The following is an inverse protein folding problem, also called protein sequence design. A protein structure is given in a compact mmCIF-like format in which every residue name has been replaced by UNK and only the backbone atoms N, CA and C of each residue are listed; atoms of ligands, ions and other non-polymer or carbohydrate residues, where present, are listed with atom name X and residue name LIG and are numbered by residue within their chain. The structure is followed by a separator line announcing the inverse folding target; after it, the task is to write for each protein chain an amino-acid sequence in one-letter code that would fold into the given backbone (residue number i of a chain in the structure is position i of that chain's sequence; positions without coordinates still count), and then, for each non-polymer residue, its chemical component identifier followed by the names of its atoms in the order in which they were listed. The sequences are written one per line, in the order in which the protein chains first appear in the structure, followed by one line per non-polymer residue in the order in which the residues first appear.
data_IF_737197477378
#
_entry.id   IF_737197477378
#
_cell.length_a   1.000
_cell.length_b   1.000
_cell.length_c   1.000
_cell.angle_alpha   90.00
_cell.angle_beta   90.00
_cell.angle_gamma   90.00
#
_symmetry.space_group_name_H-M   'P 1'
#
loop_
_entity.id
_entity.type
_entity.pdbx_description
1 polymer ?
#
# COMPACT_ATOMS: atom_id res chain seq x y z
N UNK A 1 -15.51 9.22 11.40
CA UNK A 1 -14.30 9.03 12.25
C UNK A 1 -13.85 8.13 11.62
N UNK A 2 -12.75 7.66 11.57
CA UNK A 2 -11.32 7.01 10.53
C UNK A 2 -10.95 5.83 11.68
N UNK A 3 -10.80 4.42 11.47
CA UNK A 3 -10.98 3.53 12.14
C UNK A 3 -9.56 3.55 12.50
N UNK A 4 -9.23 3.26 14.00
CA UNK A 4 -7.85 2.85 14.10
C UNK A 4 -6.82 1.45 13.25
N UNK A 5 -6.13 1.45 13.30
CA UNK A 5 -5.46 0.33 13.17
C UNK A 5 -5.88 -0.91 13.83
N UNK A 6 -6.02 -1.31 15.06
CA UNK A 6 -6.57 -2.27 15.90
C UNK A 6 -7.79 -2.56 15.35
N UNK A 7 -8.92 -1.59 15.41
CA UNK A 7 -10.15 -1.85 14.32
C UNK A 7 -9.69 -2.27 12.61
N UNK A 8 -9.11 -1.91 12.57
CA UNK A 8 -9.03 -2.44 10.86
C UNK A 8 -8.01 -3.64 10.81
N UNK A 9 -7.07 -4.65 11.99
CA UNK A 9 -7.17 -5.51 12.35
C UNK A 9 -8.63 -6.41 12.38
N UNK A 10 -9.47 -6.02 13.49
CA UNK A 10 -10.74 -6.91 14.02
C UNK A 10 -11.66 -6.68 12.64
N UNK A 11 -11.83 -5.84 12.37
CA UNK A 11 -12.27 -6.00 10.71
C UNK A 11 -12.32 -6.96 9.69
N UNK A 12 -10.54 -6.95 9.24
CA UNK A 12 -10.16 -7.53 8.97
C UNK A 12 -10.28 -9.28 8.91
N UNK A 13 -10.45 -9.66 10.20
CA UNK A 13 -10.48 -10.92 10.91
C UNK A 13 -11.81 -11.26 10.58
N UNK A 14 -12.94 -10.24 11.33
CA UNK A 14 -13.97 -11.63 10.79
C UNK A 14 -14.35 -11.64 9.09
N UNK A 15 -13.71 -10.34 8.56
CA UNK A 15 -13.64 -10.87 6.54
C UNK A 15 -13.18 -12.42 6.53
N UNK A 16 -12.07 -12.33 6.77
CA UNK A 16 -11.41 -13.62 6.60
C UNK A 16 -12.31 -14.59 6.69
N UNK A 17 -12.69 -14.56 8.39
CA UNK A 17 -13.90 -15.82 9.02
C UNK A 17 -15.23 -15.97 7.81
N UNK A 18 -15.70 -14.80 7.10
CA UNK A 18 -16.86 -15.48 6.10
C UNK A 18 -16.24 -15.41 5.03
N UNK A 19 -15.28 -15.36 4.70
CA UNK A 19 -14.79 -15.74 3.34
C UNK A 19 -14.33 -17.36 3.08
N UNK A 20 -14.13 -17.61 4.60
CA UNK A 20 -13.26 -19.29 4.77
C UNK A 20 -15.13 -20.11 4.87
N UNK A 21 -15.98 -19.50 5.49
CA UNK A 21 -17.65 -19.71 5.31
C UNK A 21 -17.77 -19.91 3.50
N UNK A 22 -17.64 -19.24 2.93
CA UNK A 22 -18.06 -18.93 1.21
C UNK A 22 -17.36 -19.95 0.41
N UNK A 23 -15.85 -20.90 1.05
CA UNK A 23 -15.41 -21.84 0.79
C UNK A 23 -14.89 -21.80 -0.73
N UNK A 24 -14.73 -20.71 -1.02
CA UNK A 24 -13.73 -20.22 -1.78
C UNK A 24 -12.36 -20.90 -2.26
N UNK A 25 -12.61 -21.80 -2.95
CA UNK A 25 -11.04 -22.73 -2.81
C UNK A 25 -9.09 -22.15 -2.89
N UNK A 26 -9.67 -20.87 -3.99
CA UNK A 26 -8.41 -19.20 -3.51
C UNK A 26 -8.17 -19.45 -2.46
N UNK A 27 -8.75 -19.01 -1.39
CA UNK A 27 -8.85 -18.43 0.03
C UNK A 27 -8.50 -19.42 0.88
N UNK A 28 -8.57 -20.92 0.56
CA UNK A 28 -8.17 -21.63 1.39
C UNK A 28 -7.53 -21.73 2.68
N UNK A 29 -6.23 -21.16 2.15
CA UNK A 29 -5.14 -21.10 3.15
C UNK A 29 -5.31 -20.47 4.24
N UNK A 30 -6.01 -19.55 3.69
CA UNK A 30 -6.12 -18.29 4.87
C UNK A 30 -6.23 -18.69 6.38
N UNK A 31 -7.24 -19.77 6.26
CA UNK A 31 -7.77 -20.92 7.88
C UNK A 31 -6.58 -21.06 8.51
N UNK A 32 -5.57 -20.50 8.15
CA UNK A 32 -4.08 -20.69 9.09
C UNK A 32 -3.27 -19.47 8.98
N UNK A 33 -3.73 -18.31 8.51
CA UNK A 33 -3.08 -17.50 8.15
C UNK A 33 -3.25 -16.08 9.30
N UNK A 34 -1.98 -15.99 9.67
CA UNK A 34 -2.11 -14.19 11.26
C UNK A 34 -2.55 -13.24 10.42
N UNK A 35 -2.72 -12.08 10.98
CA UNK A 35 -2.91 -11.11 9.91
C UNK A 35 -2.08 -10.41 10.64
N UNK A 36 -0.71 -9.51 9.60
CA UNK A 36 0.49 -8.54 9.65
C UNK A 36 -0.26 -7.23 10.43
N UNK A 37 0.63 -6.39 10.48
CA UNK A 37 0.52 -5.15 10.91
C UNK A 37 -0.06 -3.89 9.87
N UNK A 38 -1.62 -3.05 9.93
CA UNK A 38 -2.14 -2.57 8.96
C UNK A 38 -0.93 -1.27 8.27
N UNK A 39 -0.65 -1.03 7.45
CA UNK A 39 -0.55 -0.04 7.22
C UNK A 39 -1.76 0.92 6.26
N UNK A 40 -0.86 2.30 6.98
CA UNK A 40 -1.95 3.37 6.65
C UNK A 40 -1.56 3.46 4.75
N UNK A 41 -2.69 3.92 4.32
CA UNK A 41 -3.01 4.57 3.09
C UNK A 41 -3.51 6.06 2.82
N UNK A 42 -2.32 7.04 2.56
CA UNK A 42 -2.74 8.61 2.53
C UNK A 42 -3.23 8.36 0.77
N UNK A 43 -4.35 9.51 0.37
CA UNK A 43 -4.22 10.64 -0.37
C UNK A 43 -3.04 11.47 -0.29
N UNK A 44 -2.49 11.85 -2.08
CA UNK A 44 -1.94 13.12 -2.29
C UNK A 44 -1.79 13.86 -1.09
N UNK A 45 -2.65 13.99 -0.41
CA UNK A 45 -2.12 15.44 0.55
C UNK A 45 -1.72 14.94 1.97
N UNK A 46 -1.31 13.84 2.15
CA UNK A 46 -1.04 12.61 3.35
C UNK A 46 -2.61 12.60 4.23
N UNK A 47 -3.51 12.88 3.53
CA UNK A 47 -4.55 12.87 4.83
C UNK A 47 -5.12 10.89 4.55
N UNK A 48 -5.28 10.74 6.22
CA UNK A 48 -5.68 9.31 6.01
C UNK A 48 -6.72 8.99 4.86
N UNK A 49 -6.61 7.46 4.10
CA UNK A 49 -7.61 7.14 3.46
C UNK A 49 -8.25 5.75 3.63
N UNK A 50 -7.04 5.04 3.88
CA UNK A 50 -7.77 2.97 4.10
C UNK A 50 -6.41 2.73 4.25
N UNK A 51 -6.49 1.48 5.43
CA UNK A 51 -5.68 0.34 5.78
C UNK A 51 -5.90 -0.84 4.78
N UNK A 52 -4.36 -1.11 4.86
CA UNK A 52 -3.89 -2.43 4.08
C UNK A 52 -4.05 -3.35 5.16
N UNK A 53 -4.39 -3.88 5.44
CA UNK A 53 -4.05 -5.43 6.27
C UNK A 53 -3.57 -6.59 5.75
N UNK A 54 -2.35 -6.72 5.54
CA UNK A 54 -1.51 -8.40 5.44
C UNK A 54 -2.54 -9.20 5.75
N UNK A 55 -2.61 -10.08 5.00
CA UNK A 55 -2.72 -11.81 5.42
C UNK A 55 -1.63 -12.70 5.41
N UNK A 56 -0.71 -12.89 6.27
CA UNK A 56 0.71 -13.77 6.18
C UNK A 56 0.20 -15.08 6.96
N UNK A 57 1.07 -16.11 6.15
CA UNK A 57 1.30 -17.82 5.95
C UNK A 57 2.70 -17.29 5.62
N UNK A 58 3.07 -18.32 7.36
CA UNK A 58 4.69 -18.92 7.30
C UNK A 58 5.94 -17.40 6.49
N UNK A 59 5.21 -16.33 7.21
CA UNK A 59 6.52 -15.29 7.16
C UNK A 59 6.07 -14.39 5.29
N UNK A 60 5.03 -14.66 4.87
CA UNK A 60 4.69 -14.46 3.44
C UNK A 60 3.13 -13.30 3.49
N UNK A 61 3.39 -12.46 2.48
CA UNK A 61 2.20 -12.06 2.82
C UNK A 61 1.15 -12.27 1.67
N UNK A 62 0.44 -13.54 1.85
CA UNK A 62 -0.46 -14.14 1.05
C UNK A 62 -1.49 -13.41 0.27
N UNK A 63 -2.14 -12.53 0.93
CA UNK A 63 -2.89 -11.39 0.33
C UNK A 63 -2.93 -10.14 1.45
N UNK A 64 -4.17 -9.58 1.25
CA UNK A 64 -4.61 -8.37 1.95
C UNK A 64 -6.43 -8.05 2.43
N UNK A 65 -6.56 -7.36 3.30
CA UNK A 65 -8.24 -6.68 3.19
C UNK A 65 -8.12 -5.58 3.30
N UNK A 66 -8.52 -4.69 2.39
CA UNK A 66 -8.71 -2.99 2.15
C UNK A 66 -9.74 -2.56 2.75
N UNK A 67 -9.70 -2.22 4.33
CA UNK A 67 -10.73 -1.23 4.83
C UNK A 67 -10.69 0.17 5.00
N UNK A 68 -11.69 0.59 4.15
CA UNK A 68 -11.53 1.92 4.26
C UNK A 68 -11.63 2.58 5.79
N UNK A 69 -11.63 4.08 5.43
CA UNK A 69 -11.82 4.78 6.80
C UNK A 69 -12.97 4.64 7.51
N UNK A 70 -14.29 4.39 7.18
CA UNK A 70 -15.40 4.51 8.25
C UNK A 70 -15.67 2.84 8.56
N UNK A 71 -14.33 1.54 8.49
CA UNK A 71 -14.87 0.54 9.28
C UNK A 71 -15.11 0.05 7.82
N UNK A 72 -15.54 -0.09 6.88
CA UNK A 72 -16.30 -1.20 5.62
C UNK A 72 -15.23 -1.39 4.73
N UNK A 73 -15.07 -3.27 4.24
CA UNK A 73 -14.24 -3.74 3.87
C UNK A 73 -14.22 -3.44 2.34
N UNK A 74 -13.37 -2.74 1.68
CA UNK A 74 -13.87 -2.38 -0.09
C UNK A 74 -13.21 -3.63 -1.00
N UNK A 75 -12.34 -4.46 -0.44
CA UNK A 75 -11.57 -5.46 -1.47
C UNK A 75 -10.67 -6.47 -0.52
N UNK A 76 -10.86 -7.75 -0.62
CA UNK A 76 -9.76 -8.79 -0.73
C UNK A 76 -9.12 -9.14 -1.53
N UNK A 77 -8.25 -9.17 -1.50
CA UNK A 77 -6.79 -10.29 -2.53
C UNK A 77 -5.86 -10.89 -2.12
N UNK A 78 -5.64 -11.52 -2.55
CA UNK A 78 -3.98 -12.76 -3.14
C UNK A 78 -3.16 -12.56 -3.53
N UNK A 79 -2.29 -12.87 -3.09
CA UNK A 79 -0.86 -12.00 -4.48
C UNK A 79 -0.42 -13.41 -4.79
N UNK A 80 -0.80 -14.70 -5.32
CA UNK A 80 -1.04 -15.73 -5.67
C UNK A 80 -2.07 -16.20 -6.83
N UNK A 81 -1.71 -17.24 -7.71
CA UNK A 81 -2.94 -17.52 -8.59
C UNK A 81 -2.82 -18.57 -8.37
N UNK A 82 -1.90 -19.67 -7.93
CA UNK A 82 -1.95 -20.81 -7.26
C UNK A 82 -2.35 -20.56 -5.34
N UNK A 83 -2.88 -21.24 -4.64
CA UNK A 83 -2.79 -21.53 -3.31
C UNK A 83 -1.24 -22.30 -2.76
N UNK A 84 -0.80 -23.30 -4.01
CA UNK A 84 0.62 -23.56 -3.44
C UNK A 84 1.59 -23.11 -3.66
N UNK A 85 2.02 -21.92 -4.53
CA UNK A 85 2.58 -20.47 -4.45
C UNK A 85 2.69 -19.57 -3.26
N UNK A 86 2.13 -19.95 -2.63
CA UNK A 86 2.50 -18.78 -1.04
C UNK A 86 3.76 -18.44 -0.97
N UNK A 87 4.63 -19.54 -1.08
CA UNK A 87 6.29 -18.57 -0.78
C UNK A 87 6.73 -18.37 -2.13
N UNK A 88 6.17 -18.14 -3.27
CA UNK A 88 6.59 -16.73 -4.27
C UNK A 88 6.05 -15.27 -3.67
N UNK A 89 5.06 -15.38 -2.72
CA UNK A 89 4.19 -14.05 -2.67
C UNK A 89 5.61 -13.27 -1.81
N UNK A 90 5.32 -11.89 -1.29
CA UNK A 90 6.00 -11.17 -1.15
C UNK A 90 5.70 -10.92 0.37
N UNK A 91 6.98 -10.43 1.12
CA UNK A 91 7.66 -10.28 2.42
C UNK A 91 6.71 -9.05 3.17
N UNK A 92 6.50 -8.14 2.60
CA UNK A 92 5.51 -6.92 2.74
C UNK A 92 4.62 -6.51 1.69
N UNK A 93 3.06 -6.13 1.81
CA UNK A 93 2.18 -6.14 1.49
C UNK A 93 2.08 -4.73 0.34
N UNK A 94 3.12 -4.05 0.57
CA UNK A 94 3.21 -2.77 -0.03
C UNK A 94 4.41 -3.36 -1.34
N UNK A 95 4.83 -4.52 -1.18
CA UNK A 95 5.85 -4.91 -2.38
C UNK A 95 7.29 -4.40 -1.96
N UNK A 96 7.59 -3.48 -1.94
CA UNK A 96 8.54 -2.86 -1.25
C UNK A 96 8.39 -2.08 0.24
N UNK A 97 9.76 -2.16 1.08
CA UNK A 97 10.04 -1.14 2.24
C UNK A 97 10.29 0.37 1.70
N UNK A 98 9.60 1.23 2.73
CA UNK A 98 10.37 2.50 3.12
C UNK A 98 11.45 2.57 2.53
N UNK A 99 12.48 1.64 2.88
CA UNK A 99 14.10 2.13 2.88
C UNK A 99 14.69 2.04 1.51
N UNK A 100 13.53 0.83 0.83
CA UNK A 100 13.70 0.38 -0.68
C UNK A 100 13.36 1.60 -1.24
N UNK A 101 12.16 1.72 -1.32
CA UNK A 101 11.34 3.10 -2.11
C UNK A 101 12.70 4.49 -1.85
N UNK A 102 13.13 4.67 -0.60
CA UNK A 102 13.99 5.43 -0.64
C UNK A 102 15.19 5.45 -1.62
N UNK A 103 15.48 4.38 -1.61
CA UNK A 103 17.13 3.84 -2.40
C UNK A 103 16.38 4.50 -4.02
N UNK A 104 15.90 3.45 -4.36
CA UNK A 104 15.11 3.79 -5.67
C UNK A 104 14.42 5.52 -6.02
N UNK A 105 14.38 6.32 -5.18
CA UNK A 105 14.13 7.63 -5.18
C UNK A 105 15.87 8.49 -5.46
N UNK A 106 16.51 8.23 -4.82
CA UNK A 106 17.71 8.95 -4.72
C UNK A 106 18.60 8.93 -6.12
N UNK A 107 18.54 8.12 -7.36
CA UNK A 107 19.05 8.24 -8.54
C UNK A 107 18.55 9.59 -9.44
N UNK A 108 17.22 9.93 -8.68
CA UNK A 108 16.28 10.99 -9.45
C UNK A 108 16.49 12.69 -8.19
N UNK A 109 17.14 12.17 -7.40
CA UNK A 109 17.46 13.45 -6.68
C UNK A 109 18.55 13.91 -6.55
N UNK A 110 18.40 15.64 -6.86
CA UNK A 110 20.20 16.39 -7.63
C UNK A 110 20.14 17.06 -6.02
N UNK A 111 21.38 16.28 -5.09
CA UNK A 111 21.60 17.77 -4.04
C UNK A 111 22.56 18.95 -4.73
N UNK A 112 23.05 18.51 -5.99
CA UNK A 112 24.03 19.90 -6.19
C UNK A 112 22.70 20.79 -6.55
N UNK A 113 21.59 20.81 -7.25
CA UNK A 113 20.97 21.68 -7.57
C UNK A 113 20.04 22.45 -6.36
N UNK A 114 20.38 21.94 -5.17
CA UNK A 114 19.42 22.07 -3.96
C UNK A 114 18.88 21.69 -3.15
N UNK A 115 18.81 20.01 -4.19
CA UNK A 115 16.93 19.34 -3.35
C UNK A 115 17.46 18.71 -2.24
N UNK A 116 16.12 18.42 -1.90
CA UNK A 116 15.93 17.88 -0.51
C UNK A 116 14.86 16.86 -0.13
N UNK A 117 15.12 15.58 0.14
CA UNK A 117 14.00 14.49 -0.20
C UNK A 117 13.13 14.46 1.08
N UNK A 118 12.00 13.79 0.72
CA UNK A 118 11.33 13.68 2.55
C UNK A 118 11.33 12.73 2.45
N UNK A 119 10.64 11.98 3.94
CA UNK A 119 10.47 10.38 4.21
C UNK A 119 9.45 10.14 2.89
N UNK A 120 9.69 8.82 2.51
CA UNK A 120 8.44 8.36 2.26
C UNK A 120 7.55 7.44 2.59
N UNK A 121 6.10 8.19 1.96
CA UNK A 121 4.98 7.83 2.46
C UNK A 121 4.54 7.13 1.79
N UNK A 122 3.31 5.95 2.25
CA UNK A 122 2.56 5.21 1.30
C UNK A 122 1.40 5.45 1.10
N UNK A 123 1.45 6.30 -0.34
CA UNK A 123 0.00 6.56 -0.93
C UNK A 123 -1.03 5.88 -1.84
N UNK A 124 -2.15 6.23 -1.88
CA UNK A 124 -2.91 6.51 -3.39
C UNK A 124 -2.86 6.94 -5.02
N UNK A 125 -2.71 6.95 -5.66
CA UNK A 125 -2.08 7.79 -6.66
C UNK A 125 -3.89 7.77 -7.96
N UNK A 126 -4.84 8.48 -7.60
CA UNK A 126 -6.47 8.29 -7.92
C UNK A 126 -6.95 6.77 -7.21
N UNK A 127 -7.40 6.03 -8.15
CA UNK A 127 -8.63 5.25 -7.57
C UNK A 127 -7.54 4.18 -6.37
N UNK A 128 -8.54 3.76 -4.89
CA UNK A 128 -7.93 3.05 -4.86
C UNK A 128 -7.36 1.69 -5.57
N UNK A 129 -6.03 0.73 -4.53
CA UNK A 129 -5.70 0.05 -4.98
C UNK A 129 -4.27 0.32 -6.70
N UNK A 130 -4.42 1.69 -6.56
CA UNK A 130 -3.04 2.60 -7.35
C UNK A 130 -2.07 3.11 -6.39
N UNK A 131 -1.48 2.29 -5.33
CA UNK A 131 -0.85 2.58 -3.99
C UNK A 131 0.84 2.65 -4.66
N UNK A 132 1.54 3.50 -4.36
CA UNK A 132 2.67 3.84 -4.56
C UNK A 132 3.47 4.72 -2.97
N UNK A 133 4.88 4.41 -2.79
CA UNK A 133 5.56 5.31 -1.94
C UNK A 133 5.80 6.65 -2.32
N UNK A 134 5.45 7.58 -1.78
CA UNK A 134 5.64 9.31 -2.41
C UNK A 134 6.26 10.05 -1.81
N UNK A 135 7.78 10.17 -2.46
CA UNK A 135 8.89 11.36 -2.11
C UNK A 135 9.17 12.35 -2.29
N UNK A 136 8.45 13.90 -1.52
CA UNK A 136 8.54 15.06 -2.15
C UNK A 136 10.04 15.48 -2.58
N UNK A 137 10.19 15.82 -3.24
CA UNK A 137 11.47 16.55 -3.68
C UNK A 137 11.41 18.22 -3.31
N UNK A 138 11.79 18.87 -2.60
CA UNK A 138 11.62 20.18 -1.79
C UNK A 138 13.05 20.80 -1.96
N UNK A 139 12.75 22.10 -2.89
CA UNK A 139 13.38 23.09 -3.11
C UNK A 139 13.12 24.59 -2.71
N UNK A 140 14.07 25.37 -2.08
CA UNK A 140 13.90 26.90 -1.20
C UNK A 140 12.79 26.51 -0.37
N UNK A 141 12.89 24.95 0.50
CA UNK A 141 11.40 24.82 1.33
C UNK A 141 10.21 24.07 0.47
N UNK A 142 10.35 24.78 -0.44
CA UNK A 142 8.75 23.92 -1.27
C UNK A 142 8.59 23.07 -1.76
N UNK A 143 8.06 22.22 -1.52
CA UNK A 143 7.75 20.91 -2.17
C UNK A 143 7.25 21.18 -4.26
N UNK A 144 8.24 20.83 -5.03
CA UNK A 144 8.02 20.82 -5.98
C UNK A 144 7.78 19.72 -7.12
N UNK A 145 8.16 18.71 -6.95
CA UNK A 145 8.42 17.59 -7.46
C UNK A 145 7.76 16.41 -6.55
N UNK A 146 7.20 15.27 -7.27
CA UNK A 146 6.72 14.27 -6.23
C UNK A 146 7.64 13.01 -7.41
N UNK A 147 7.89 12.34 -6.34
CA UNK A 147 8.53 11.23 -6.78
C UNK A 147 8.02 9.83 -6.54
N UNK A 148 6.97 9.15 -7.42
CA UNK A 148 5.96 7.68 -6.85
C UNK A 148 6.94 6.51 -6.95
N UNK A 149 7.16 6.07 -6.08
CA UNK A 149 7.97 4.22 -6.18
C UNK A 149 7.17 3.57 -6.26
N UNK A 150 6.97 2.40 -7.17
CA UNK A 150 6.19 1.17 -7.03
C UNK A 150 7.30 -0.01 -6.83
N UNK A 151 6.99 -1.39 -6.46
CA UNK A 151 8.17 -2.61 -6.61
C UNK A 151 8.74 -2.27 -8.41
N UNK A 152 7.89 -1.98 -9.38
CA UNK A 152 7.74 -2.06 -10.79
C UNK A 152 8.32 -1.16 -11.45
N UNK A 153 8.45 0.05 -10.98
CA UNK A 153 8.65 1.53 -11.75
C UNK A 153 8.72 2.57 -10.83
N UNK A 154 9.30 3.42 -11.05
CA UNK A 154 9.67 4.83 -10.49
C UNK A 154 9.30 6.04 -11.54
N UNK A 155 7.89 6.70 -11.24
CA UNK A 155 7.80 7.96 -12.14
C UNK A 155 7.73 9.01 -11.26
N UNK A 156 7.33 10.63 -11.66
CA UNK A 156 7.45 11.77 -11.00
C UNK A 156 6.34 12.47 -12.07
N UNK A 157 6.02 13.79 -11.07
CA UNK A 157 5.36 14.84 -11.52
C UNK A 157 5.25 16.04 -11.13
N UNK A 158 4.99 17.02 -11.34
CA UNK A 158 5.01 18.17 -10.21
C UNK A 158 3.93 18.52 -9.54
N UNK A 159 4.32 18.93 -8.49
CA UNK A 159 3.65 18.33 -6.77
C UNK A 159 2.74 19.70 -6.90
N UNK A 160 1.57 18.85 -6.72
CA UNK A 160 -0.20 19.22 -6.84
C UNK A 160 -0.97 18.73 -8.58
N UNK A 161 0.45 18.60 -9.28
CA UNK A 161 -0.29 17.63 -10.10
C UNK A 161 -1.39 16.72 -9.91
N UNK A 162 -2.71 16.35 -9.93
CA UNK A 162 -3.34 15.58 -9.86
C UNK A 162 -3.26 14.49 -11.44
N UNK A 163 -3.22 13.19 -11.00
CA UNK A 163 -3.61 12.58 -12.24
C UNK A 163 -5.16 12.31 -12.72
N UNK A 164 -5.25 12.85 -14.19
CA UNK A 164 -6.62 13.18 -14.61
C UNK A 164 -7.81 11.72 -14.70
N UNK A 165 -8.64 11.84 -13.58
CA UNK A 165 -9.22 10.56 -13.20
C UNK A 165 -10.20 10.14 -14.10
N UNK A 166 -10.44 10.70 -15.39
CA UNK A 166 -10.83 10.43 -16.34
C UNK A 166 -10.29 9.45 -17.27
N UNK A 167 -9.34 8.43 -17.03
CA UNK A 167 -8.88 7.63 -17.39
C UNK A 167 -9.21 5.97 -16.86
N UNK A 168 -10.77 5.71 -16.54
CA UNK A 168 -11.33 4.96 -16.69
C UNK A 168 -10.63 3.29 -17.85
#
# INVERSE_FOLDING_TARGET
MFVSSDQAIEIAREEIKRTEIQRDPMFAPWSVASLGRPVLVKNMFKEPSYWIVPVVIQGRVAGFVRVLGPGRVAAIGAFYQDPKEIKACPVTVTGIDAAEARRKAEERIHPEDGEVASDPIFVHDGPHGREAWLIEVIKEGIPYRWIFVTPAFVYERMAGELLDETLE
#
